data_IF_388649871167
#
_entry.id   IF_388649871167
#
_cell.length_a   1.000
_cell.length_b   1.000
_cell.length_c   1.000
_cell.angle_alpha   90.00
_cell.angle_beta   90.00
_cell.angle_gamma   90.00
#
_symmetry.space_group_name_H-M   'P 1'
#
loop_
_entity.id
_entity.type
_entity.pdbx_description
1 polymer ?
#
# COMPACT_ATOMS: atom_id res chain seq x y z
N UNK A 1 16.04 -34.91 0.40
CA UNK A 1 17.20 -34.80 0.36
C UNK A 1 17.84 -36.19 -0.50
N UNK A 2 17.34 -37.99 -0.59
CA UNK A 2 18.52 -38.38 -1.26
C UNK A 2 18.63 -37.99 -2.66
N UNK A 3 17.75 -37.39 -3.46
CA UNK A 3 18.27 -37.06 -4.91
C UNK A 3 18.78 -36.01 -4.79
N UNK A 4 19.54 -34.95 -4.29
CA UNK A 4 20.30 -34.05 -3.95
C UNK A 4 21.54 -34.78 -4.28
N UNK A 5 21.62 -35.55 -3.14
CA UNK A 5 22.88 -36.16 -2.99
C UNK A 5 23.59 -37.30 -4.10
N UNK A 6 22.24 -37.78 -5.19
CA UNK A 6 22.82 -39.22 -5.86
C UNK A 6 22.85 -37.78 -7.16
N UNK A 7 22.36 -36.99 -7.13
CA UNK A 7 23.18 -36.03 -8.71
C UNK A 7 24.18 -35.25 -8.11
N UNK A 8 24.65 -35.18 -6.62
CA UNK A 8 25.92 -34.35 -6.82
C UNK A 8 26.92 -35.90 -6.83
N UNK A 9 26.67 -36.92 -6.36
CA UNK A 9 27.63 -37.92 -6.65
C UNK A 9 27.47 -38.39 -8.19
N UNK A 10 26.46 -38.50 -9.21
CA UNK A 10 27.25 -38.40 -10.29
C UNK A 10 27.48 -37.33 -11.29
N UNK A 11 27.79 -36.16 -10.74
CA UNK A 11 28.35 -34.99 -11.14
C UNK A 11 29.80 -34.98 -10.67
N UNK A 12 30.20 -35.83 -9.29
CA UNK A 12 31.71 -35.79 -8.77
C UNK A 12 32.35 -37.16 -9.91
N UNK A 13 31.68 -38.16 -10.53
CA UNK A 13 31.71 -38.72 -11.09
C UNK A 13 32.44 -38.66 -12.18
N UNK A 14 31.33 -38.02 -13.47
CA UNK A 14 31.41 -37.99 -14.60
C UNK A 14 32.22 -36.33 -14.75
N UNK A 15 32.24 -35.60 -14.09
CA UNK A 15 32.88 -34.04 -13.72
C UNK A 15 32.21 -33.09 -15.05
N UNK A 16 30.73 -33.97 -14.84
CA UNK A 16 30.03 -33.15 -15.29
C UNK A 16 28.85 -31.93 -14.26
N UNK A 17 28.31 -30.30 -14.73
CA UNK A 17 27.81 -29.68 -14.37
C UNK A 17 26.92 -30.39 -12.76
N UNK A 18 26.83 -30.05 -11.65
CA UNK A 18 25.69 -30.34 -11.07
C UNK A 18 24.44 -28.95 -11.37
N UNK A 19 23.28 -29.37 -11.20
CA UNK A 19 21.84 -28.82 -11.46
C UNK A 19 20.73 -29.64 -10.58
N UNK A 20 20.42 -28.81 -9.73
CA UNK A 20 19.16 -29.30 -8.67
C UNK A 20 18.90 -28.48 -8.11
N UNK A 21 17.00 -28.55 -7.91
CA UNK A 21 16.52 -27.60 -7.25
C UNK A 21 15.99 -28.34 -5.54
N UNK A 22 16.29 -27.46 -4.51
CA UNK A 22 15.88 -28.27 -3.16
C UNK A 22 15.23 -27.11 -2.25
N UNK A 23 14.69 -27.42 -1.45
CA UNK A 23 14.53 -26.58 -0.20
C UNK A 23 15.46 -26.52 0.80
N UNK A 24 15.70 -25.00 1.03
CA UNK A 24 17.12 -25.43 2.04
C UNK A 24 16.01 -24.05 3.34
N UNK A 25 16.30 -24.51 4.45
CA UNK A 25 15.65 -24.01 5.94
C UNK A 25 16.90 -22.66 5.60
N UNK A 26 16.26 -21.45 6.04
CA UNK A 26 16.40 -20.36 6.27
C UNK A 26 16.79 -20.11 7.96
N UNK A 27 17.64 -18.66 7.95
CA UNK A 27 17.59 -19.02 9.40
C UNK A 27 16.66 -18.30 10.07
N UNK A 28 15.66 -17.90 9.36
CA UNK A 28 14.27 -17.70 9.91
C UNK A 28 13.62 -18.85 10.21
N UNK A 29 13.79 -20.20 9.82
CA UNK A 29 13.15 -20.91 10.32
C UNK A 29 12.61 -21.51 8.55
N UNK A 30 12.03 -20.62 7.85
CA UNK A 30 11.44 -20.75 6.90
C UNK A 30 11.75 -21.74 5.69
N UNK A 31 11.55 -22.97 4.92
CA UNK A 31 11.97 -23.24 3.51
C UNK A 31 11.67 -22.26 2.18
N UNK A 32 12.78 -22.46 1.32
CA UNK A 32 12.34 -21.40 0.59
C UNK A 32 13.37 -22.83 -0.77
N UNK A 33 12.94 -22.88 -1.84
CA UNK A 33 13.13 -23.33 -2.87
C UNK A 33 14.65 -22.35 -3.37
N UNK A 34 16.09 -23.38 -3.38
CA UNK A 34 17.10 -22.73 -4.10
C UNK A 34 17.61 -23.46 -5.30
N UNK A 35 17.77 -23.15 -6.62
CA UNK A 35 18.59 -23.51 -7.43
C UNK A 35 20.01 -23.57 -6.90
N UNK A 36 20.34 -25.02 -6.80
CA UNK A 36 22.00 -25.41 -6.39
C UNK A 36 22.67 -25.39 -8.64
N UNK A 37 23.02 -24.86 -7.91
CA UNK A 37 24.50 -25.27 -9.33
C UNK A 37 26.03 -25.57 -9.30
N UNK A 38 26.61 -26.08 -9.83
CA UNK A 38 27.86 -25.93 -9.36
C UNK A 38 29.10 -26.99 -10.22
N UNK A 39 29.79 -25.85 -11.21
CA UNK A 39 31.05 -26.47 -12.24
C UNK A 39 32.48 -26.99 -11.72
N UNK A 40 33.16 -27.91 -12.36
CA UNK A 40 34.52 -28.20 -12.01
C UNK A 40 35.32 -27.54 -12.28
N UNK A 41 36.09 -26.62 -11.62
CA UNK A 41 37.55 -26.26 -12.04
C UNK A 41 38.30 -27.40 -12.33
N UNK A 42 39.09 -27.40 -13.28
CA UNK A 42 40.22 -28.12 -13.37
C UNK A 42 41.58 -27.70 -13.89
N UNK A 43 42.52 -28.23 -13.06
CA UNK A 43 43.91 -27.90 -13.44
C UNK A 43 44.83 -29.32 -14.29
N UNK A 44 45.74 -28.90 -15.22
CA UNK A 44 46.08 -30.27 -15.91
C UNK A 44 45.36 -31.11 -15.90
N UNK A 45 43.75 -31.21 -16.52
CA UNK A 45 42.89 -32.26 -16.71
C UNK A 45 42.46 -33.37 -15.75
N UNK A 46 42.90 -32.46 -13.87
CA UNK A 46 42.24 -33.02 -13.17
C UNK A 46 41.52 -32.13 -12.27
N UNK A 47 40.22 -31.93 -11.96
CA UNK A 47 39.51 -31.54 -11.45
C UNK A 47 39.75 -31.29 -9.84
N UNK A 48 40.07 -29.70 -10.05
CA UNK A 48 40.68 -29.03 -8.33
C UNK A 48 39.65 -28.87 -7.06
N UNK A 49 38.76 -27.99 -8.18
CA UNK A 49 37.79 -27.88 -6.89
C UNK A 49 36.46 -27.71 -7.45
N UNK A 50 35.54 -27.30 -6.92
CA UNK A 50 33.93 -26.86 -7.41
C UNK A 50 33.47 -25.68 -7.16
N UNK A 51 33.28 -25.03 -8.20
CA UNK A 51 32.79 -23.90 -8.16
C UNK A 51 30.71 -23.72 -8.16
N UNK A 52 30.12 -23.18 -6.94
CA UNK A 52 28.72 -22.89 -6.86
C UNK A 52 28.03 -22.33 -6.54
N UNK A 53 26.58 -21.63 -6.27
CA UNK A 53 25.95 -20.82 -6.00
C UNK A 53 24.29 -21.89 -5.54
N UNK A 54 24.24 -21.47 -4.71
CA UNK A 54 22.61 -21.45 -4.57
C UNK A 54 21.79 -20.19 -4.33
N UNK A 55 21.12 -20.35 -5.78
CA UNK A 55 19.91 -18.67 -5.97
C UNK A 55 18.79 -18.84 -5.14
N UNK A 56 18.08 -18.20 -4.20
CA UNK A 56 16.66 -18.24 -4.48
C UNK A 56 15.97 -18.15 -5.74
N UNK A 57 15.15 -19.20 -5.69
CA UNK A 57 13.98 -19.40 -7.10
C UNK A 57 12.70 -19.09 -6.30
N UNK A 58 12.77 -18.78 -5.11
CA UNK A 58 11.14 -19.58 -3.95
C UNK A 58 9.94 -18.46 -5.27
N UNK A 59 10.29 -17.30 -5.25
CA UNK A 59 9.26 -16.25 -6.00
C UNK A 59 8.97 -16.90 -7.69
N UNK A 60 9.85 -17.58 -7.93
CA UNK A 60 9.96 -17.98 -9.85
C UNK A 60 8.95 -19.08 -9.11
N UNK A 61 9.52 -20.18 -8.68
CA UNK A 61 8.39 -21.46 -8.01
C UNK A 61 6.89 -20.91 -7.98
N UNK A 62 6.82 -20.16 -6.67
CA UNK A 62 5.58 -19.54 -6.54
C UNK A 62 4.28 -18.87 -7.34
N UNK A 63 5.26 -18.16 -8.37
CA UNK A 63 4.55 -17.79 -9.73
C UNK A 63 4.58 -18.59 -10.58
N UNK A 64 5.35 -19.96 -10.85
CA UNK A 64 4.92 -21.01 -11.62
C UNK A 64 3.76 -21.70 -10.83
N UNK A 65 3.66 -22.00 -9.56
CA UNK A 65 2.21 -22.69 -9.51
C UNK A 65 1.31 -22.33 -9.54
N UNK A 66 1.43 -20.84 -8.79
CA UNK A 66 0.18 -19.90 -9.41
C UNK A 66 -0.48 -19.84 -10.95
N UNK A 67 0.42 -19.58 -11.71
CA UNK A 67 0.38 -19.91 -13.57
C UNK A 67 -0.35 -21.45 -13.57
N UNK A 68 0.21 -22.67 -13.12
CA UNK A 68 -0.24 -23.53 -13.42
C UNK A 68 -1.81 -24.07 -12.38
N UNK A 69 -1.86 -23.02 -11.24
CA UNK A 69 -3.39 -23.38 -10.73
C UNK A 69 -3.96 -22.68 -11.18
N UNK A 70 -3.62 -21.44 -11.81
CA UNK A 70 -4.74 -20.40 -13.08
C UNK A 70 -5.34 -21.33 -13.75
N UNK A 71 -3.74 -22.00 -14.45
CA UNK A 71 -4.53 -22.49 -16.15
C UNK A 71 -5.40 -23.95 -15.43
N UNK A 72 -5.72 -24.09 -14.26
CA UNK A 72 -6.14 -25.68 -14.31
C UNK A 72 -7.34 -25.24 -13.72
N UNK A 73 -7.74 -24.01 -12.82
CA UNK A 73 -9.05 -23.04 -12.73
C UNK A 73 -9.72 -22.75 -13.87
N UNK A 74 -8.72 -22.35 -14.82
CA UNK A 74 -9.41 -21.62 -15.85
C UNK A 74 -10.07 -23.05 -16.82
N UNK A 75 -9.53 -23.72 -16.79
CA UNK A 75 -10.01 -25.28 -17.77
C UNK A 75 -10.79 -25.74 -16.93
N UNK A 76 -11.60 -25.93 -15.56
CA UNK A 76 -12.23 -26.12 -14.94
C UNK A 76 -13.73 -25.66 -15.15
N UNK A 77 -13.43 -24.27 -14.76
CA UNK A 77 -14.21 -22.59 -15.38
C UNK A 77 -15.03 -22.71 -16.31
N UNK A 78 -14.27 -22.85 -17.45
CA UNK A 78 -14.61 -23.29 -18.92
C UNK A 78 -15.28 -24.47 -19.32
N UNK A 79 -14.95 -25.60 -18.71
CA UNK A 79 -15.40 -26.86 -19.09
C UNK A 79 -17.17 -27.05 -18.35
N UNK A 80 -16.76 -26.24 -17.50
CA UNK A 80 -18.43 -26.58 -16.34
C UNK A 80 -19.85 -26.27 -17.79
N UNK A 81 -20.01 -24.66 -17.78
CA UNK A 81 -20.73 -23.97 -18.96
C UNK A 81 -20.60 -24.79 -20.26
N UNK A 82 -19.66 -25.14 -21.00
CA UNK A 82 -19.38 -26.24 -21.98
C UNK A 82 -20.46 -27.46 -21.79
N UNK A 83 -20.23 -27.81 -20.88
CA UNK A 83 -20.93 -29.62 -20.76
C UNK A 83 -22.15 -29.06 -20.72
N UNK A 84 -22.41 -28.25 -19.96
CA UNK A 84 -24.20 -27.40 -19.71
C UNK A 84 -24.88 -27.20 -21.32
N UNK A 85 -23.88 -26.58 -21.94
CA UNK A 85 -24.68 -25.98 -23.32
C UNK A 85 -24.33 -27.02 -24.27
N UNK A 86 -23.57 -28.10 -24.09
CA UNK A 86 -23.64 -29.50 -24.64
C UNK A 86 -24.96 -30.66 -24.13
N UNK A 87 -24.99 -30.64 -23.26
CA UNK A 87 -25.99 -31.23 -22.66
C UNK A 87 -27.85 -30.86 -22.84
N UNK A 88 -28.14 -29.40 -22.86
CA UNK A 88 -28.93 -28.55 -23.73
C UNK A 88 -29.33 -28.84 -24.89
N UNK A 89 -28.01 -28.88 -26.03
CA UNK A 89 -28.53 -28.83 -27.03
C UNK A 89 -28.91 -30.45 -27.42
N UNK A 90 -28.17 -31.29 -26.76
CA UNK A 90 -28.27 -33.16 -26.61
C UNK A 90 -30.07 -32.58 -26.07
N UNK A 91 -30.38 -32.00 -25.37
CA UNK A 91 -32.31 -32.43 -25.11
C UNK A 91 -33.11 -31.91 -25.74
N UNK A 92 -32.62 -30.71 -26.80
CA UNK A 92 -33.57 -29.78 -27.62
C UNK A 92 -33.11 -31.11 -28.54
N UNK A 93 -32.26 -32.02 -29.27
CA UNK A 93 -32.47 -32.60 -30.10
C UNK A 93 -33.42 -34.00 -30.06
N UNK A 94 -33.52 -34.18 -28.77
CA UNK A 94 -33.74 -35.65 -28.44
C UNK A 94 -35.38 -35.47 -27.96
N UNK A 95 -35.66 -34.08 -27.48
CA UNK A 95 -37.34 -33.75 -27.12
C UNK A 95 -38.33 -33.63 -28.22
N UNK A 96 -39.28 -34.37 -28.08
CA UNK A 96 -40.29 -34.04 -28.72
C UNK A 96 -41.32 -33.33 -28.85
N UNK A 97 -40.86 -32.63 -26.99
CA UNK A 97 -41.90 -32.01 -26.34
C UNK A 97 -41.36 -29.98 -26.74
N UNK A 98 -42.19 -29.61 -27.59
CA UNK A 98 -42.11 -28.09 -27.85
C UNK A 98 -42.55 -27.13 -26.65
N UNK A 99 -42.84 -27.61 -25.74
CA UNK A 99 -43.13 -26.24 -24.76
C UNK A 99 -41.93 -25.93 -24.15
N UNK A 100 -41.11 -27.07 -23.85
CA UNK A 100 -39.97 -27.33 -23.08
C UNK A 100 -38.44 -26.82 -23.95
N UNK A 101 -38.65 -26.58 -25.40
CA UNK A 101 -37.48 -26.06 -26.76
C UNK A 101 -37.45 -24.60 -25.84
N UNK A 102 -38.03 -23.86 -25.69
CA UNK A 102 -37.72 -22.65 -25.52
C UNK A 102 -36.74 -22.49 -24.14
N UNK A 103 -37.37 -23.40 -23.11
CA UNK A 103 -36.37 -22.90 -21.75
C UNK A 103 -34.78 -23.58 -22.03
N UNK A 104 -34.77 -25.06 -23.07
CA UNK A 104 -33.45 -25.47 -22.98
C UNK A 104 -32.53 -24.54 -23.83
N UNK A 105 -33.41 -23.98 -24.89
CA UNK A 105 -32.74 -22.65 -25.62
C UNK A 105 -32.07 -21.42 -24.84
N UNK A 106 -33.15 -20.76 -24.19
CA UNK A 106 -32.48 -20.10 -22.96
C UNK A 106 -31.38 -20.68 -21.61
N UNK A 107 -31.84 -21.34 -21.35
CA UNK A 107 -30.54 -22.26 -20.26
C UNK A 107 -29.28 -22.35 -21.62
N UNK A 108 -29.09 -22.88 -22.26
CA UNK A 108 -28.08 -22.76 -23.19
C UNK A 108 -27.65 -21.31 -23.57
N UNK A 109 -28.79 -20.20 -24.08
CA UNK A 109 -27.96 -18.62 -24.28
C UNK A 109 -27.53 -18.30 -22.96
N UNK A 110 -27.90 -18.53 -21.61
CA UNK A 110 -27.56 -18.34 -20.23
C UNK A 110 -26.00 -18.72 -20.20
N UNK A 111 -25.64 -20.02 -21.08
CA UNK A 111 -24.31 -20.92 -20.55
C UNK A 111 -23.51 -20.18 -21.23
N UNK A 112 -23.78 -19.89 -22.27
CA UNK A 112 -22.99 -19.50 -23.58
C UNK A 112 -22.72 -17.70 -23.25
N UNK A 113 -23.83 -16.65 -22.52
CA UNK A 113 -23.17 -15.24 -21.99
C UNK A 113 -22.18 -15.21 -20.96
N UNK A 114 -22.51 -16.52 -19.92
CA UNK A 114 -21.16 -16.64 -18.45
C UNK A 114 -20.06 -17.37 -19.11
N UNK A 115 -20.24 -17.84 -20.30
CA UNK A 115 -18.89 -18.45 -20.92
C UNK A 115 -17.84 -16.86 -21.63
N UNK A 116 -18.46 -16.24 -22.10
CA UNK A 116 -18.24 -15.18 -22.84
C UNK A 116 -17.62 -14.45 -21.74
N UNK A 117 -18.15 -14.11 -20.79
CA UNK A 117 -17.85 -13.83 -19.75
C UNK A 117 -16.18 -13.78 -18.92
N UNK A 118 -16.27 -15.20 -19.00
CA UNK A 118 -15.33 -16.08 -18.51
C UNK A 118 -13.94 -15.64 -19.49
N UNK A 119 -14.23 -16.08 -20.54
CA UNK A 119 -13.52 -15.69 -21.68
C UNK A 119 -12.72 -14.32 -21.48
N UNK A 120 -13.58 -12.85 -21.60
CA UNK A 120 -13.13 -11.55 -21.22
C UNK A 120 -12.72 -11.23 -19.93
N UNK A 121 -13.36 -12.22 -18.81
CA UNK A 121 -12.48 -12.25 -17.49
C UNK A 121 -10.66 -12.81 -17.42
N UNK A 122 -10.75 -13.72 -17.62
CA UNK A 122 -9.28 -14.44 -18.01
C UNK A 122 -8.42 -13.60 -19.18
N UNK A 123 -8.58 -13.51 -20.26
CA UNK A 123 -7.92 -12.06 -20.94
C UNK A 123 -7.88 -10.89 -20.42
N UNK A 124 -8.60 -10.45 -19.52
CA UNK A 124 -8.30 -8.99 -18.66
C UNK A 124 -7.07 -9.71 -17.74
N UNK A 125 -7.07 -10.63 -17.36
CA UNK A 125 -6.24 -10.79 -16.46
C UNK A 125 -5.12 -11.52 -16.44
N UNK A 126 -5.06 -11.72 -18.01
CA UNK A 126 -3.65 -11.99 -18.59
C UNK A 126 -3.04 -11.40 -19.03
N UNK A 127 -4.09 -10.07 -19.73
CA UNK A 127 -3.11 -8.59 -20.13
C UNK A 127 -2.43 -7.97 -18.74
N UNK A 128 -3.28 -7.84 -17.76
CA UNK A 128 -2.90 -7.57 -16.56
C UNK A 128 -1.50 -8.32 -15.77
N UNK A 129 -1.30 -9.24 -15.91
CA UNK A 129 -0.04 -10.11 -15.47
C UNK A 129 1.24 -9.88 -16.51
N UNK A 130 0.94 -9.58 -18.00
CA UNK A 130 1.86 -9.03 -18.53
C UNK A 130 2.31 -7.85 -18.61
N UNK A 131 1.76 -6.81 -18.05
CA UNK A 131 1.75 -5.58 -17.67
C UNK A 131 0.94 -5.04 -19.27
N UNK A 132 0.41 -5.58 -19.77
CA UNK A 132 0.06 -5.20 -21.28
C UNK A 132 -1.20 -4.27 -21.43
N UNK A 133 -2.38 -4.32 -20.02
CA UNK A 133 -3.13 -3.33 -19.82
C UNK A 133 -3.12 -1.91 -20.27
N UNK A 134 -3.91 -1.79 -21.36
CA UNK A 134 -3.97 -0.66 -21.54
C UNK A 134 -5.06 0.26 -20.65
N UNK A 135 -5.15 1.69 -20.25
CA UNK A 135 -6.18 1.97 -19.55
C UNK A 135 -5.82 3.69 -20.36
N UNK A 136 -7.21 3.81 -20.52
CA UNK A 136 -7.50 5.12 -21.02
C UNK A 136 -7.94 5.84 -20.08
N UNK A 137 -7.29 7.22 -19.63
CA UNK A 137 -7.59 7.85 -19.00
C UNK A 137 -7.82 8.89 -19.48
N UNK A 138 -9.05 9.62 -19.01
CA UNK A 138 -10.01 10.49 -19.48
C UNK A 138 -10.62 11.21 -17.85
N UNK A 139 -11.17 12.68 -18.10
CA UNK A 139 -11.61 13.18 -17.22
C UNK A 139 -13.16 12.82 -17.51
N UNK A 140 -13.99 12.25 -16.72
CA UNK A 140 -15.69 12.08 -16.20
C UNK A 140 -16.16 12.62 -14.85
N UNK A 141 -17.39 12.48 -15.04
CA UNK A 141 -18.23 12.68 -14.13
C UNK A 141 -18.37 11.65 -13.22
N UNK A 142 -17.68 11.21 -11.87
CA UNK A 142 -17.76 10.30 -10.83
C UNK A 142 -18.91 9.63 -10.53
N UNK A 143 -19.72 10.76 -10.22
CA UNK A 143 -21.45 11.02 -10.05
C UNK A 143 -22.12 10.51 -11.08
N UNK A 144 -21.89 11.00 -12.34
CA UNK A 144 -22.74 10.11 -13.43
C UNK A 144 -21.99 8.86 -13.60
N UNK A 145 -21.37 8.54 -13.56
CA UNK A 145 -20.59 7.13 -13.99
C UNK A 145 -21.38 6.21 -12.77
N UNK A 146 -21.21 6.43 -11.81
CA UNK A 146 -22.11 5.78 -10.53
C UNK A 146 -23.60 5.68 -11.09
N UNK A 147 -24.04 6.98 -10.60
CA UNK A 147 -25.82 6.82 -11.49
C UNK A 147 -26.01 5.86 -12.33
N UNK A 148 -25.29 5.91 -13.43
CA UNK A 148 -25.36 4.90 -14.75
C UNK A 148 -25.21 3.57 -14.07
N UNK A 149 -24.02 3.04 -13.68
CA UNK A 149 -24.15 2.05 -12.96
C UNK A 149 -25.03 1.55 -12.21
N UNK A 150 -25.42 1.82 -11.44
CA UNK A 150 -26.60 2.09 -10.42
C UNK A 150 -27.96 1.52 -10.81
N UNK A 151 -28.16 2.37 -12.26
CA UNK A 151 -29.51 2.26 -12.83
C UNK A 151 -29.34 1.08 -13.91
N UNK A 152 -28.38 0.87 -14.23
CA UNK A 152 -27.63 -0.39 -15.60
C UNK A 152 -28.16 -1.83 -14.59
N UNK A 153 -27.50 -2.29 -12.98
CA UNK A 153 -27.64 -3.25 -12.32
C UNK A 153 -29.27 -3.22 -11.99
N UNK A 154 -29.46 -1.66 -11.75
CA UNK A 154 -31.01 -2.12 -11.13
C UNK A 154 -32.04 -2.43 -12.09
N UNK A 155 -31.99 -2.93 -13.39
CA UNK A 155 -32.83 -2.49 -14.48
C UNK A 155 -32.79 -4.31 -14.26
N UNK A 156 -31.82 -5.11 -14.25
CA UNK A 156 -31.26 -6.66 -13.94
C UNK A 156 -31.40 -7.07 -12.53
N UNK A 157 -31.65 -6.17 -11.48
CA UNK A 157 -31.99 -6.82 -10.06
C UNK A 157 -33.55 -6.82 -9.73
N UNK A 158 -33.82 -7.95 -9.85
CA UNK A 158 -35.31 -8.27 -9.43
C UNK A 158 -35.72 -8.52 -7.83
N UNK A 159 -34.71 -8.16 -6.91
CA UNK A 159 -35.10 -8.74 -5.46
C UNK A 159 -34.63 -7.32 -4.79
N UNK A 160 -33.83 -6.93 -5.04
CA UNK A 160 -32.82 -5.88 -4.12
C UNK A 160 -33.42 -3.91 -5.30
N UNK A 161 -33.67 -3.27 -3.98
CA UNK A 161 -33.31 -1.86 -4.58
C UNK A 161 -32.08 -1.40 -4.26
N UNK A 162 -31.16 -0.96 -5.13
CA UNK A 162 -29.91 -0.06 -4.75
C UNK A 162 -30.05 1.40 -4.66
N UNK A 163 -29.78 1.68 -3.19
CA UNK A 163 -29.97 3.37 -3.21
C UNK A 163 -28.35 3.81 -3.15
N UNK A 164 -28.45 4.71 -4.31
CA UNK A 164 -26.78 5.75 -4.26
C UNK A 164 -26.69 6.55 -2.93
N UNK A 165 -26.36 6.96 -2.11
CA UNK A 165 -26.35 7.71 -1.50
C UNK A 165 -25.59 9.27 -2.34
N UNK A 166 -26.18 10.12 -1.70
CA UNK A 166 -26.09 11.93 -2.14
C UNK A 166 -24.24 11.99 -1.87
N UNK A 167 -23.31 12.08 -2.98
CA UNK A 167 -22.16 12.46 -2.81
C UNK A 167 -22.02 13.80 -4.05
N UNK A 168 -20.53 14.21 -3.72
CA UNK A 168 -20.19 15.17 -4.51
C UNK A 168 -20.04 14.93 -5.76
N UNK A 169 -20.61 15.46 -6.96
CA UNK A 169 -20.06 15.83 -8.47
C UNK A 169 -18.77 15.84 -8.85
N UNK A 170 -17.61 14.81 -8.90
CA UNK A 170 -16.45 15.24 -8.85
C UNK A 170 -16.31 14.86 -10.65
N UNK A 171 -15.36 15.76 -11.42
CA UNK A 171 -14.55 15.45 -12.51
C UNK A 171 -13.49 14.39 -11.79
N UNK A 172 -13.28 13.26 -12.44
CA UNK A 172 -12.40 12.25 -12.26
C UNK A 172 -11.60 11.91 -13.35
N UNK A 173 -10.48 11.81 -13.15
CA UNK A 173 -9.48 11.99 -14.54
C UNK A 173 -9.23 10.05 -13.86
N UNK A 174 -9.76 9.52 -15.07
CA UNK A 174 -9.47 7.86 -15.09
C UNK A 174 -10.04 7.34 -16.34
N UNK A 175 -10.20 5.54 -15.81
CA UNK A 175 -10.68 5.02 -16.68
C UNK A 175 -12.33 4.45 -16.41
N UNK A 176 -13.07 5.24 -16.96
CA UNK A 176 -14.46 5.00 -16.56
C UNK A 176 -14.96 4.21 -17.46
N UNK A 177 -14.75 3.50 -18.38
CA UNK A 177 -15.19 1.74 -18.61
C UNK A 177 -14.45 0.24 -17.59
N UNK A 178 -13.43 1.00 -17.23
CA UNK A 178 -12.99 0.00 -16.41
C UNK A 178 -13.60 0.21 -14.81
N UNK A 179 -13.81 1.43 -14.54
CA UNK A 179 -14.44 1.75 -13.17
C UNK A 179 -15.70 1.19 -13.28
N UNK A 180 -16.54 1.33 -14.21
CA UNK A 180 -17.96 0.71 -14.34
C UNK A 180 -18.02 -0.60 -14.37
N UNK A 181 -17.08 -1.34 -14.95
CA UNK A 181 -16.93 -2.59 -15.04
C UNK A 181 -16.51 -3.09 -13.37
N UNK A 182 -16.00 -2.53 -12.56
CA UNK A 182 -15.43 -3.05 -10.86
C UNK A 182 -16.74 -2.62 -10.30
N UNK A 183 -17.60 -1.31 -10.41
CA UNK A 183 -19.08 -1.17 -9.36
C UNK A 183 -20.08 -2.04 -10.46
N UNK A 184 -19.89 -2.22 -11.36
CA UNK A 184 -21.04 -3.39 -11.50
C UNK A 184 -20.88 -5.07 -11.56
N UNK A 185 -19.14 -5.27 -11.04
CA UNK A 185 -18.69 -6.29 -10.18
C UNK A 185 -19.40 -6.87 -8.45
N UNK A 186 -19.28 -5.20 -8.07
CA UNK A 186 -19.70 -4.90 -6.95
C UNK A 186 -20.78 -5.29 -6.45
N UNK A 187 -22.02 -4.39 -7.28
CA UNK A 187 -23.18 -4.01 -7.38
C UNK A 187 -23.69 -5.45 -7.41
N UNK A 188 -23.35 -6.65 -8.31
CA UNK A 188 -23.83 -7.94 -8.72
C UNK A 188 -23.26 -9.32 -8.07
N UNK A 189 -22.15 -8.60 -7.07
CA UNK A 189 -21.92 -9.67 -6.11
C UNK A 189 -22.98 -8.96 -4.83
N UNK A 190 -23.17 -7.71 -4.52
CA UNK A 190 -23.85 -7.74 -3.21
C UNK A 190 -25.03 -8.38 -3.40
N UNK A 191 -25.87 -8.25 -4.67
CA UNK A 191 -27.17 -8.59 -5.01
C UNK A 191 -27.19 -10.11 -4.63
N UNK A 192 -26.06 -11.06 -5.10
CA UNK A 192 -25.73 -12.22 -4.93
C UNK A 192 -25.38 -12.99 -4.03
N UNK A 193 -25.13 -12.13 -2.51
CA UNK A 193 -24.26 -12.65 -1.39
C UNK A 193 -25.46 -12.29 -0.55
N UNK A 194 -26.23 -11.83 -0.55
CA UNK A 194 -27.29 -10.69 0.32
C UNK A 194 -28.69 -11.34 0.06
N UNK A 195 -29.18 -12.28 -0.47
CA UNK A 195 -30.30 -13.60 -0.89
C UNK A 195 -31.60 -12.61 -0.07
N UNK A 196 -31.60 -12.58 1.65
CA UNK A 196 -32.00 -12.23 2.03
C UNK A 196 -32.64 -10.46 2.74
N UNK A 197 -31.70 -9.41 2.16
CA UNK A 197 -31.56 -8.37 1.93
C UNK A 197 -32.43 -7.30 0.98
N UNK A 198 -33.13 -6.39 1.44
CA UNK A 198 -34.14 -5.67 0.35
C UNK A 198 -33.21 -5.00 -0.35
N UNK A 199 -32.00 -4.61 -0.10
CA UNK A 199 -31.43 -3.44 -0.28
C UNK A 199 -29.84 -3.13 -0.77
N UNK A 200 -29.53 -2.62 -1.64
CA UNK A 200 -27.81 -2.40 -1.64
C UNK A 200 -27.70 -1.11 -1.20
N UNK A 201 -26.94 -0.45 -0.40
CA UNK A 201 -26.48 0.77 -0.35
C UNK A 201 -25.13 1.60 -0.95
N UNK A 202 -24.66 2.06 -1.97
CA UNK A 202 -23.54 2.33 -2.54
C UNK A 202 -23.72 3.96 -1.98
N UNK A 203 -22.19 4.43 -1.45
CA UNK A 203 -21.60 5.67 -0.78
C UNK A 203 -20.32 5.84 -1.61
N UNK A 204 -20.15 6.70 -1.97
CA UNK A 204 -18.37 7.27 -2.21
C UNK A 204 -18.29 8.80 -1.63
N UNK A 205 -16.55 8.91 -1.53
CA UNK A 205 -16.02 9.94 -0.84
C UNK A 205 -14.98 9.95 -0.98
N UNK A 206 -14.70 11.13 -1.41
CA UNK A 206 -12.99 11.44 -1.19
C UNK A 206 -12.45 11.80 -0.11
N UNK A 207 -11.73 10.80 0.07
CA UNK A 207 -10.89 10.70 1.37
C UNK A 207 -9.22 11.75 0.46
N UNK A 208 -9.33 12.79 0.82
CA UNK A 208 -7.95 13.40 0.39
C UNK A 208 -6.90 12.62 0.60
N UNK A 209 -6.34 11.82 0.37
CA UNK A 209 -5.25 11.27 0.16
C UNK A 209 -3.98 11.94 0.88
N UNK A 210 -3.71 12.19 2.16
CA UNK A 210 -2.40 13.29 2.59
C UNK A 210 -1.04 12.63 2.30
N UNK A 211 -0.88 13.70 1.21
CA UNK A 211 0.91 13.80 1.20
C UNK A 211 0.95 14.23 2.90
N UNK A 212 2.33 13.41 3.82
CA UNK A 212 2.81 13.55 4.80
C UNK A 212 4.19 13.72 4.73
N UNK A 213 4.94 14.67 5.35
CA UNK A 213 6.49 14.50 5.48
C UNK A 213 6.15 14.27 7.30
N UNK A 214 6.48 13.42 7.43
CA UNK A 214 6.58 13.06 9.22
C UNK A 214 7.98 13.44 9.42
N UNK A 215 8.02 14.51 10.30
CA UNK A 215 9.12 14.73 10.96
C UNK A 215 9.76 14.66 12.54
N UNK A 216 10.94 13.79 13.03
CA UNK A 216 10.71 13.52 14.52
C UNK A 216 11.20 14.17 15.39
N UNK A 217 11.82 15.33 15.40
CA UNK A 217 12.15 16.34 16.34
C UNK A 217 11.10 17.62 16.60
N UNK A 218 9.61 17.49 15.54
CA UNK A 218 8.29 18.22 16.08
C UNK A 218 8.13 18.51 16.75
N UNK A 219 8.15 19.91 17.59
CA UNK A 219 7.32 20.16 18.56
C UNK A 219 7.85 19.79 20.03
N UNK A 220 9.20 18.89 19.97
CA UNK A 220 10.03 18.84 21.28
C UNK A 220 10.65 19.78 22.07
N UNK A 221 10.86 20.32 23.22
CA UNK A 221 11.50 21.14 23.95
C UNK A 221 12.41 20.48 24.43
N UNK A 222 13.34 21.31 25.40
CA UNK A 222 14.30 20.74 26.03
C UNK A 222 13.81 20.66 27.24
N UNK A 223 14.06 19.10 27.75
CA UNK A 223 14.20 18.43 28.85
C UNK A 223 15.54 18.86 30.28
N UNK A 224 15.17 19.25 31.45
CA UNK A 224 16.05 19.25 32.27
C UNK A 224 16.52 17.72 32.74
N UNK A 225 17.80 17.73 32.99
CA UNK A 225 18.33 16.45 33.41
C UNK A 225 18.81 15.66 31.97
N UNK A 226 18.34 16.14 30.44
CA UNK A 226 18.73 15.31 29.12
C UNK A 226 19.40 16.05 29.00
N UNK A 227 20.57 15.14 27.65
CA UNK A 227 21.22 16.22 27.21
C UNK A 227 20.23 16.71 25.58
N UNK A 228 20.40 17.73 25.32
CA UNK A 228 19.43 18.14 24.05
C UNK A 228 19.58 16.57 22.53
N UNK A 229 20.70 16.34 22.49
CA UNK A 229 20.79 15.23 21.70
C UNK A 229 20.16 13.91 22.30
N UNK A 230 19.59 14.12 23.45
CA UNK A 230 18.47 12.64 23.51
C UNK A 230 17.25 12.93 23.56
N UNK A 231 16.87 14.06 23.28
CA UNK A 231 15.75 14.33 22.98
C UNK A 231 15.35 15.09 21.40
N UNK A 232 16.22 15.68 21.11
CA UNK A 232 16.18 15.44 19.78
C UNK A 232 17.14 14.71 19.00
N UNK A 233 16.75 14.38 17.51
CA UNK A 233 18.03 13.72 16.93
C UNK A 233 19.15 15.01 15.97
N UNK A 234 18.18 15.72 15.75
CA UNK A 234 19.21 16.57 14.66
C UNK A 234 20.37 17.11 15.27
N UNK A 235 21.67 17.02 14.22
CA UNK A 235 22.96 17.03 14.40
C UNK A 235 24.00 17.59 13.26
N UNK A 236 24.71 18.39 13.67
CA UNK A 236 25.32 19.40 14.71
C UNK A 236 23.55 20.11 15.41
N UNK A 237 23.26 20.25 16.58
CA UNK A 237 22.50 21.19 17.07
C UNK A 237 22.32 22.48 16.92
N UNK A 238 22.03 23.79 16.21
CA UNK A 238 22.18 24.91 16.50
C UNK A 238 21.58 25.63 17.90
N UNK A 239 22.13 26.14 18.02
CA UNK A 239 21.90 26.99 19.53
C UNK A 239 20.24 27.75 19.55
N UNK A 240 19.96 28.21 18.47
CA UNK A 240 19.03 28.71 18.25
C UNK A 240 17.79 28.38 17.90
N UNK A 241 18.09 26.30 17.99
CA UNK A 241 16.68 25.34 17.37
C UNK A 241 15.89 25.60 18.68
N UNK A 242 16.24 25.28 19.64
CA UNK A 242 14.54 25.99 20.69
C UNK A 242 14.40 27.25 20.34
N UNK A 243 13.09 27.14 20.98
CA UNK A 243 12.39 28.98 20.73
C UNK A 243 12.11 29.05 21.81
N UNK A 244 11.28 28.02 23.04
CA UNK A 244 11.02 27.55 24.48
C UNK A 244 11.77 27.19 25.50
N UNK A 245 11.21 28.07 26.61
CA UNK A 245 12.44 27.23 27.75
C UNK A 245 11.73 25.71 27.88
N UNK A 246 13.13 25.54 28.29
CA UNK A 246 12.83 24.16 28.79
C UNK A 246 11.74 23.83 29.88
N UNK A 247 11.02 22.27 29.64
CA UNK A 247 10.15 21.79 29.84
C UNK A 247 8.55 22.32 29.67
N UNK A 248 8.92 23.58 28.55
CA UNK A 248 7.36 23.41 27.66
C UNK A 248 6.58 22.13 27.11
N UNK A 249 5.48 22.35 27.80
CA UNK A 249 4.77 21.50 26.92
C UNK A 249 4.84 21.03 25.16
N UNK A 250 4.64 19.96 24.46
CA UNK A 250 4.98 19.83 23.23
C UNK A 250 4.14 20.77 22.35
N UNK A 251 4.48 21.52 21.53
CA UNK A 251 3.76 22.25 20.77
C UNK A 251 4.87 22.83 19.71
N UNK A 252 4.21 23.13 18.11
CA UNK A 252 5.04 23.64 16.97
C UNK A 252 5.92 24.79 17.07
N UNK A 253 5.44 25.30 18.16
CA UNK A 253 5.99 27.01 18.47
C UNK A 253 7.64 26.36 19.23
N UNK A 254 7.66 25.50 19.66
CA UNK A 254 9.06 25.02 20.28
C UNK A 254 10.19 24.71 20.11
N UNK A 255 10.22 24.67 18.42
CA UNK A 255 11.37 24.51 18.23
C UNK A 255 11.60 25.12 16.49
N UNK A 256 12.54 24.98 15.43
CA UNK A 256 12.46 26.02 14.42
C UNK A 256 11.41 25.15 13.59
N UNK A 257 11.33 23.96 13.44
CA UNK A 257 10.69 22.76 12.89
C UNK A 257 9.42 23.64 12.63
N UNK A 258 8.85 24.28 13.73
CA UNK A 258 7.21 24.85 13.34
C UNK A 258 6.70 25.37 12.08
N UNK A 259 5.71 24.66 11.71
CA UNK A 259 5.36 24.69 10.15
C UNK A 259 4.76 26.23 10.03
N UNK A 260 4.56 26.75 10.95
CA UNK A 260 3.82 28.13 11.34
C UNK A 260 5.60 28.92 10.40
N UNK A 261 6.50 28.98 10.48
CA UNK A 261 7.82 29.41 10.10
C UNK A 261 8.60 28.94 8.72
N UNK A 262 7.74 28.26 8.06
CA UNK A 262 8.32 27.77 6.65
C UNK A 262 8.20 28.84 5.70
N UNK A 263 9.52 29.21 5.28
CA UNK A 263 9.72 30.51 4.25
C UNK A 263 9.50 31.99 4.80
N UNK A 264 9.74 31.74 6.31
CA UNK A 264 9.37 32.87 7.62
C UNK A 264 10.90 32.87 8.56
N UNK A 265 11.82 32.27 8.28
CA UNK A 265 12.94 32.07 9.15
C UNK A 265 13.00 30.94 10.19
N UNK A 266 12.33 29.54 9.81
CA UNK A 266 12.12 28.44 10.38
C UNK A 266 13.46 27.93 10.05
N UNK A 267 13.77 26.35 10.00
CA UNK A 267 14.58 25.29 9.49
C UNK A 267 14.32 24.81 8.43
N UNK A 268 12.04 24.54 8.63
CA UNK A 268 11.66 24.11 7.15
C UNK A 268 11.77 25.35 5.95
N UNK A 269 12.35 24.67 5.08
CA UNK A 269 11.91 25.53 3.74
C UNK A 269 10.60 24.92 3.04
N UNK A 270 10.39 26.06 1.65
CA UNK A 270 9.07 25.93 1.32
C UNK A 270 9.48 24.21 0.46
N UNK A 271 10.13 23.76 0.40
CA UNK A 271 10.24 22.69 -0.64
C UNK A 271 9.72 21.29 0.11
N UNK A 272 9.87 21.64 1.26
CA UNK A 272 9.03 20.27 2.35
C UNK A 272 7.87 20.09 1.82
N UNK A 273 6.81 21.12 1.28
CA UNK A 273 5.61 21.12 1.14
C UNK A 273 5.17 20.51 -0.32
N UNK A 274 6.17 20.15 -1.02
CA UNK A 274 6.04 18.96 -2.19
C UNK A 274 7.27 17.99 -1.86
N UNK A 275 6.31 16.46 -1.91
CA UNK A 275 6.81 15.30 -1.50
C UNK A 275 8.13 15.39 -2.85
N UNK A 276 7.83 15.37 -3.88
CA UNK A 276 9.18 15.41 -5.12
C UNK A 276 10.16 16.44 -4.73
N UNK A 277 10.33 17.68 -3.95
CA UNK A 277 11.01 18.23 -3.70
C UNK A 277 11.47 18.21 -2.43
N UNK A 278 10.79 17.31 -1.64
CA UNK A 278 11.26 16.85 -0.12
C UNK A 278 12.48 15.90 -0.12
N UNK A 279 13.33 16.68 0.53
CA UNK A 279 14.83 15.84 0.81
C UNK A 279 15.49 16.41 1.88
N UNK A 280 16.81 15.80 2.05
CA UNK A 280 17.01 16.78 3.66
C UNK A 280 17.76 18.40 3.34
N UNK A 281 17.99 18.97 2.13
CA UNK A 281 17.93 20.01 1.94
C UNK A 281 16.78 20.99 2.41
N UNK A 282 15.70 20.20 2.21
CA UNK A 282 14.17 20.87 3.10
C UNK A 282 14.38 21.72 4.06
N UNK A 283 15.27 21.48 4.91
CA UNK A 283 15.63 21.34 6.19
C UNK A 283 17.34 22.52 6.02
N UNK A 284 16.51 23.68 6.60
CA UNK A 284 17.67 24.53 6.65
C UNK A 284 18.56 24.65 8.12
N UNK A 285 18.95 23.49 8.52
CA UNK A 285 20.03 23.53 9.70
C UNK A 285 21.29 23.46 9.57
N UNK A 286 21.88 24.94 10.21
CA UNK A 286 23.21 24.80 9.59
C UNK A 286 24.15 23.12 10.16
N UNK A 287 24.70 22.75 8.82
CA UNK A 287 25.87 21.90 9.23
C UNK A 287 25.35 20.40 9.05
N UNK A 288 23.88 20.48 9.42
CA UNK A 288 23.43 19.39 9.72
C UNK A 288 22.70 18.57 8.69
N UNK A 289 23.22 17.14 8.53
CA UNK A 289 22.34 16.73 7.16
C UNK A 289 21.36 15.77 7.55
N UNK A 290 20.04 15.80 7.35
CA UNK A 290 18.95 14.92 7.74
C UNK A 290 18.92 13.94 6.72
N UNK A 291 18.88 12.40 7.47
CA UNK A 291 18.06 11.50 6.70
C UNK A 291 16.16 11.24 6.41
N UNK A 292 16.36 10.54 5.28
CA UNK A 292 14.92 10.17 5.20
C UNK A 292 14.80 8.47 5.81
N UNK A 293 13.87 8.35 6.39
CA UNK A 293 13.41 7.01 7.19
C UNK A 293 13.77 7.43 8.59
N UNK A 294 14.91 7.94 9.03
CA UNK A 294 15.46 8.04 10.73
C UNK A 294 15.09 9.60 10.96
N UNK A 295 15.56 10.10 10.63
CA UNK A 295 14.58 11.90 10.56
C UNK A 295 13.84 12.64 10.29
N UNK A 296 13.05 12.30 8.78
CA UNK A 296 11.94 12.25 8.55
C UNK A 296 11.57 11.26 7.74
N UNK A 297 10.18 11.18 6.99
CA UNK A 297 9.25 10.50 6.60
C UNK A 297 8.56 11.22 5.69
N UNK A 298 8.29 10.68 4.26
CA UNK A 298 7.34 11.25 3.45
C UNK A 298 6.87 9.80 2.61
N UNK A 299 4.71 10.32 2.66
CA UNK A 299 4.00 9.68 2.46
C UNK A 299 3.20 10.25 1.22
N UNK A 300 3.22 9.31 0.05
CA UNK A 300 2.51 10.25 -0.65
C UNK A 300 0.93 9.83 -0.87
N UNK A 301 0.47 8.58 0.32
CA UNK A 301 -0.84 8.29 0.24
C UNK A 301 -0.92 7.57 1.53
N UNK A 302 -0.67 8.33 2.61
CA UNK A 302 -1.07 8.29 3.68
C UNK A 302 -2.51 7.93 4.17
N UNK A 303 -2.63 6.43 4.82
CA UNK A 303 -3.74 6.56 5.28
C UNK A 303 -4.28 6.94 6.87
N UNK A 304 -5.36 7.72 6.96
CA UNK A 304 -5.43 7.91 8.39
C UNK A 304 -6.15 6.74 9.02
N UNK A 305 -5.60 6.64 10.35
CA UNK A 305 -6.85 5.68 11.39
C UNK A 305 -7.91 5.74 11.33
N UNK A 306 -8.40 4.74 11.83
CA UNK A 306 -9.97 4.72 12.13
C UNK A 306 -10.16 4.25 14.01
N UNK A 307 -10.68 4.84 14.51
CA UNK A 307 -11.37 4.66 15.80
C UNK A 307 -11.19 3.21 16.37
N UNK A 308 -11.58 2.74 15.66
CA UNK A 308 -11.68 0.52 15.42
C UNK A 308 -10.20 -0.02 15.26
N UNK A 309 -9.10 0.88 14.94
CA UNK A 309 -7.68 0.46 14.63
C UNK A 309 -6.85 0.99 15.60
N UNK A 310 -7.00 1.83 16.34
CA UNK A 310 -5.91 2.83 17.99
C UNK A 310 -7.27 2.60 19.03
N UNK A 311 -6.65 3.13 20.14
CA UNK A 311 -7.29 3.79 21.20
C UNK A 311 -6.04 4.56 21.68
N UNK A 312 -6.56 5.08 21.90
CA UNK A 312 -5.89 6.69 22.81
C UNK A 312 -6.03 7.20 24.50
N UNK A 313 -5.04 7.32 25.41
CA UNK A 313 -5.90 7.60 26.79
C UNK A 313 -4.88 9.15 26.70
N UNK A 314 -5.91 9.85 26.64
CA UNK A 314 -5.70 11.61 26.79
C UNK A 314 -5.23 12.24 27.95
N UNK A 315 -5.45 11.09 29.53
CA UNK A 315 -4.49 11.92 30.28
C UNK A 315 -3.08 11.13 30.02
N UNK A 316 -2.91 10.00 29.83
CA UNK A 316 -1.06 9.60 29.94
C UNK A 316 -0.58 10.12 28.64
N UNK A 317 -1.37 10.36 27.31
CA UNK A 317 -0.91 10.82 26.06
C UNK A 317 -0.60 9.65 25.21
N UNK A 318 -0.54 8.61 25.22
CA UNK A 318 -0.11 6.96 24.82
C UNK A 318 -0.96 6.73 23.50
N UNK A 319 -0.92 6.14 22.81
CA UNK A 319 -1.31 5.60 21.48
C UNK A 319 -1.34 4.13 21.32
N UNK A 320 -1.97 3.20 21.48
CA UNK A 320 -2.04 1.68 21.40
C UNK A 320 -3.23 1.25 20.12
N UNK A 321 -2.28 0.71 19.22
CA UNK A 321 -2.51 -0.12 17.87
C UNK A 321 -3.50 -1.15 18.45
N UNK A 322 -4.25 -1.32 17.46
CA UNK A 322 -5.37 -2.84 17.59
C UNK A 322 -4.70 -3.78 16.51
N UNK A 323 -3.21 -3.38 15.90
CA UNK A 323 -2.74 -4.12 15.07
C UNK A 323 -1.37 -3.53 15.11
N UNK A 324 0.01 -4.50 14.95
CA UNK A 324 1.16 -4.39 15.21
C UNK A 324 1.71 -3.50 13.63
N UNK A 325 2.58 -2.61 12.92
CA UNK A 325 3.03 -1.96 12.39
C UNK A 325 3.81 -3.25 11.85
N UNK A 326 4.00 -3.44 10.72
CA UNK A 326 5.46 -3.46 9.61
C UNK A 326 6.45 -3.03 10.07
N UNK A 327 7.75 -3.45 9.56
CA UNK A 327 8.89 -2.94 9.49
C UNK A 327 8.74 -1.73 8.78
N UNK A 328 8.65 -2.34 7.70
CA UNK A 328 8.19 -0.18 6.75
C UNK A 328 7.21 0.21 6.45
N UNK A 329 6.91 -0.05 7.50
CA UNK A 329 5.55 0.91 7.86
C UNK A 329 5.87 2.18 8.83
N UNK A 330 5.51 3.59 8.40
CA UNK A 330 5.79 4.97 8.94
C UNK A 330 4.25 5.07 10.16
N UNK A 331 4.58 5.26 11.56
CA UNK A 331 3.54 5.84 12.21
C UNK A 331 3.85 7.79 12.06
N UNK A 332 2.64 8.29 12.29
CA UNK A 332 2.75 9.62 12.16
C UNK A 332 1.78 10.50 12.86
N UNK A 333 1.33 11.50 13.52
CA UNK A 333 0.45 12.05 13.99
C UNK A 333 0.40 13.60 14.31
N UNK A 334 -0.50 14.09 14.18
CA UNK A 334 -0.90 15.65 14.68
C UNK A 334 -2.15 15.72 16.08
N UNK A 335 -1.78 16.34 16.73
CA UNK A 335 -2.95 16.20 17.65
C UNK A 335 -2.83 17.98 18.50
N UNK A 336 -3.83 17.97 19.03
CA UNK A 336 -3.80 19.17 19.87
C UNK A 336 -4.36 18.81 21.21
N UNK A 337 -4.23 20.16 22.02
CA UNK A 337 -4.43 19.61 23.77
C UNK A 337 -4.33 20.83 24.78
N UNK A 338 -5.14 20.65 25.63
CA UNK A 338 -4.95 22.18 26.42
C UNK A 338 -4.29 21.73 27.82
N UNK A 339 -3.92 22.94 28.10
CA UNK A 339 -3.48 22.75 29.49
C UNK A 339 -4.37 24.15 30.70
N UNK A 340 -4.85 24.12 31.50
CA UNK A 340 -5.70 25.49 31.76
C UNK A 340 -6.34 25.65 30.42
N UNK A 341 -6.13 27.37 29.90
CA UNK A 341 -6.90 28.10 28.72
C UNK A 341 -5.65 28.22 27.92
N UNK A 342 -4.68 27.39 28.06
CA UNK A 342 -3.85 27.56 26.86
C UNK A 342 -4.17 26.15 25.78
N UNK A 343 -4.07 26.43 24.73
CA UNK A 343 -4.03 25.78 23.59
C UNK A 343 -2.71 25.52 22.57
N UNK A 344 -2.28 23.66 22.80
CA UNK A 344 -1.22 23.36 22.30
C UNK A 344 -1.37 22.53 21.28
N UNK A 345 -0.80 22.53 20.42
CA UNK A 345 -0.64 21.73 18.97
C UNK A 345 0.52 21.40 18.59
N UNK A 346 0.92 20.12 17.96
CA UNK A 346 2.12 19.41 17.56
C UNK A 346 1.14 18.66 16.04
N UNK A 347 2.26 19.02 14.98
CA UNK A 347 1.61 18.71 13.53
C UNK A 347 0.68 19.50 12.79
N UNK A 348 -0.08 19.57 12.13
CA UNK A 348 -0.70 20.30 10.97
C UNK A 348 -1.83 19.12 11.28
N UNK A 349 -3.40 19.34 11.06
CA UNK A 349 -4.55 19.40 10.80
C UNK A 349 -5.01 19.38 9.04
N UNK A 350 -5.42 18.49 8.19
CA UNK A 350 -6.05 19.34 6.63
C UNK A 350 -6.74 19.97 6.88
N UNK A 351 -7.31 20.95 8.03
CA UNK A 351 -8.38 22.23 8.44
C UNK A 351 -7.42 23.09 8.47
N UNK A 352 -6.58 23.08 8.61
CA UNK A 352 -5.80 24.30 9.58
C UNK A 352 -5.20 25.40 8.65
N UNK A 353 -5.69 25.47 6.93
CA UNK A 353 -5.10 25.84 5.71
C UNK A 353 -4.50 26.18 5.14
N UNK A 354 -3.69 25.14 4.84
CA UNK A 354 -3.03 24.23 4.29
C UNK A 354 -3.24 24.00 2.90
N UNK A 355 -3.52 24.35 1.55
CA UNK A 355 -4.14 24.36 0.34
C UNK A 355 -3.58 23.21 0.15
N UNK A 356 -4.45 22.23 0.19
CA UNK A 356 -4.06 20.55 -0.46
C UNK A 356 -3.96 20.83 -1.86
N UNK A 357 -3.77 21.47 -2.84
CA UNK A 357 -3.28 21.84 -4.37
C UNK A 357 -2.87 23.13 -4.86
N UNK A 358 -1.98 23.84 -4.76
CA UNK A 358 -1.73 25.34 -5.38
C UNK A 358 -1.85 24.96 -6.76
N UNK A 359 -1.96 25.96 -7.59
CA UNK A 359 -1.99 25.66 -9.13
C UNK A 359 -1.01 27.27 -9.38
N UNK A 360 -0.12 26.99 -9.41
CA UNK A 360 1.07 28.15 -10.00
C UNK A 360 0.87 28.30 -11.43
N UNK A 361 1.28 29.59 -12.30
CA UNK A 361 1.48 29.09 -13.72
C UNK A 361 2.89 29.73 -13.95
N UNK A 362 3.49 29.27 -14.26
CA UNK A 362 5.27 29.12 -14.47
C UNK A 362 5.39 29.27 -15.97
N UNK A 363 5.88 30.42 -16.68
CA UNK A 363 6.42 30.70 -18.03
C UNK A 363 5.12 30.42 -19.04
N UNK A 364 3.56 30.24 -18.54
CA UNK A 364 2.33 30.39 -19.35
C UNK A 364 1.94 28.36 -19.37
N UNK A 365 3.10 27.40 -18.14
CA UNK A 365 2.22 26.37 -18.30
C UNK A 365 1.73 26.32 -16.82
N UNK A 366 -0.07 25.36 -16.63
CA UNK A 366 -0.16 25.46 -15.33
C UNK A 366 0.57 24.64 -14.45
N UNK A 367 1.39 24.75 -13.34
CA UNK A 367 1.87 24.00 -12.91
C UNK A 367 0.65 23.56 -11.28
N UNK A 368 0.22 22.25 -11.36
CA UNK A 368 -0.29 21.92 -10.23
C UNK A 368 0.45 21.36 -8.95
N UNK A 369 0.68 21.88 -7.89
CA UNK A 369 1.58 21.55 -6.35
C UNK A 369 0.82 21.13 -5.63
N UNK A 370 0.75 19.53 -5.28
CA UNK A 370 0.18 19.29 -4.17
C UNK A 370 0.89 19.35 -2.81
N UNK A 371 0.07 20.46 -1.92
CA UNK A 371 0.70 19.89 -0.59
C UNK A 371 1.04 18.91 0.31
N UNK A 372 1.78 18.72 1.01
CA UNK A 372 2.46 18.07 2.09
C UNK A 372 1.75 18.51 3.64
N UNK A 373 1.40 17.80 4.72
CA UNK A 373 0.86 18.08 5.78
C UNK A 373 2.23 18.02 6.51
N UNK A 374 2.67 18.55 7.47
CA UNK A 374 3.68 18.31 8.43
C UNK A 374 3.43 17.84 9.79
N UNK A 375 3.83 16.14 9.85
CA UNK A 375 3.47 15.89 11.19
C UNK A 375 4.21 15.37 12.16
N UNK A 376 4.51 14.93 13.30
CA UNK A 376 5.22 14.33 14.30
C UNK A 376 5.31 12.94 13.93
N UNK A 377 6.13 11.91 13.91
CA UNK A 377 6.88 10.89 13.35
C UNK A 377 6.89 10.18 14.57
N UNK A 378 6.05 9.18 15.15
CA UNK A 378 5.96 8.18 15.77
C UNK A 378 6.73 6.77 15.76
N UNK A 379 7.59 6.46 14.03
CA UNK A 379 7.90 5.49 13.84
C UNK A 379 8.23 5.74 12.60
N UNK A 380 9.48 5.40 12.20
CA UNK A 380 9.96 6.13 10.81
C UNK A 380 10.17 4.29 10.30
N UNK A 381 10.52 4.22 8.85
CA UNK A 381 10.48 2.62 8.30
C UNK A 381 12.17 2.49 8.83
N UNK A 382 12.70 2.65 8.88
CA UNK A 382 14.31 2.54 9.57
C UNK A 382 14.16 2.46 11.11
N UNK A 383 14.00 1.34 11.70
CA UNK A 383 14.17 1.29 13.32
C UNK A 383 16.25 1.78 13.59
N UNK A 384 15.72 2.34 13.90
CA UNK A 384 17.54 3.04 14.36
C UNK A 384 17.08 3.24 15.84
N UNK A 385 17.91 2.19 16.68
CA UNK A 385 18.18 2.58 18.03
C UNK A 385 18.76 3.41 18.27
N UNK A 386 20.61 3.65 17.76
CA UNK A 386 21.49 4.65 18.52
C UNK A 386 21.63 4.98 17.63
N UNK A 387 22.06 6.73 17.61
CA UNK A 387 22.27 7.58 16.77
C UNK A 387 23.88 7.24 16.91
N UNK A 388 24.78 6.70 15.97
CA UNK A 388 26.06 6.64 16.01
C UNK A 388 27.19 7.84 16.17
N UNK A 389 26.45 9.06 15.73
CA UNK A 389 27.07 10.22 15.71
C UNK A 389 27.06 11.21 16.82
N UNK A 390 26.40 10.89 17.80
CA UNK A 390 25.60 11.49 19.22
C UNK A 390 25.98 10.54 20.43
N UNK A 391 25.89 9.26 19.80
CA UNK A 391 26.00 8.33 20.91
C UNK A 391 24.74 8.26 21.66
N UNK A 392 23.78 8.68 21.35
CA UNK A 392 22.78 8.55 22.27
C UNK A 392 21.55 7.54 21.83
N UNK A 393 20.48 7.05 22.14
CA UNK A 393 19.59 6.20 21.94
C UNK A 393 18.93 7.15 21.33
N UNK A 394 18.08 7.00 20.00
CA UNK A 394 17.02 7.78 19.17
C UNK A 394 15.86 8.05 19.69
N UNK A 395 15.34 9.69 19.49
CA UNK A 395 14.17 10.03 20.37
C UNK A 395 13.04 9.02 20.28
N UNK A 396 12.68 8.55 18.90
CA UNK A 396 11.96 8.05 18.42
C UNK A 396 11.43 6.54 18.89
N UNK A 397 12.74 6.36 19.11
CA UNK A 397 12.80 4.43 20.05
C UNK A 397 12.87 4.76 21.60
N UNK A 398 12.52 5.69 22.08
CA UNK A 398 12.09 6.10 23.32
C UNK A 398 10.93 6.42 23.20
N UNK A 399 10.24 7.34 22.41
CA UNK A 399 8.46 6.92 22.32
C UNK A 399 7.99 6.09 22.23
N UNK A 400 8.25 5.02 22.03
CA UNK A 400 8.04 3.35 21.94
C UNK A 400 7.42 3.15 22.98
N UNK A 401 6.44 2.78 23.59
CA UNK A 401 6.49 1.87 25.16
C UNK A 401 6.85 0.67 25.42
N UNK A 402 7.79 -0.03 26.10
CA UNK A 402 8.21 -1.36 26.22
C UNK A 402 8.01 -1.96 26.90
N UNK A 403 6.83 -1.77 28.47
CA UNK A 403 6.34 -1.98 29.07
C UNK A 403 4.73 -2.04 29.93
N UNK A 404 4.16 -2.81 28.10
CA UNK A 404 3.30 -3.31 28.30
C UNK A 404 3.06 -4.82 28.14
N UNK A 405 2.71 -5.60 29.01
CA UNK A 405 2.47 -6.98 28.75
C UNK A 405 1.27 -7.53 28.73
#
# INVERSE_FOLDING_TARGET
LHGCLECWIKSLQSGERYLYEFRLQMASGEYLWHLAQAVPYTENNKTVLWLGTNTNIDLQKRNDQKKDEFLSIASHELKTPLTSIKAFNQLIQRTSDVSKLSSFIQKSAEHIFRLEKLINDLLDVTKINAGKMTYTMEPFSFKKMLTNSVESVQHTAATHKIELEAGDDINFNGDQLRLEQVVHNFLTNAIKYSPDADKVKVNYKIEQENIIVAVQDLGEAQLPGLADNEVVNTFPLPADFFQRPASSPSDNRNNKYDPALIGAGGYLNSSIREIATTNSSSFSVPGASLNEGNDFAKLENARKLTATEFSFNPKLGYISLQQRLSNDEVLAVAYQYTIGDDVYQVGEFANDGVESTIVGEDAGTQTVSTQSLILKMLKGNLTVVNNTTTGFTTPVWNLMMKNIY
#
